data_IF_639419607237
#
_entry.id   IF_639419607237
#
_cell.length_a   1.000
_cell.length_b   1.000
_cell.length_c   1.000
_cell.angle_alpha   90.00
_cell.angle_beta   90.00
_cell.angle_gamma   90.00
#
_symmetry.space_group_name_H-M   'P 1'
#
loop_
_entity.id
_entity.type
_entity.pdbx_description
1 polymer ?
#
# COMPACT_ATOMS: atom_id res chain seq x y z
N UNK A 1 9.91 -16.35 -3.27
CA UNK A 1 9.52 -15.30 -4.67
C UNK A 1 8.14 -16.14 -5.04
N UNK A 2 7.37 -14.68 -5.12
CA UNK A 2 6.02 -15.18 -5.39
C UNK A 2 5.52 -15.51 -6.59
N UNK A 3 5.50 -16.98 -7.33
CA UNK A 3 5.20 -17.39 -8.47
C UNK A 3 4.18 -16.55 -9.03
N UNK A 4 3.13 -16.11 -8.56
CA UNK A 4 1.90 -15.44 -9.05
C UNK A 4 2.80 -14.14 -10.10
N UNK A 5 3.68 -13.37 -9.76
CA UNK A 5 4.37 -12.48 -10.62
C UNK A 5 5.35 -13.05 -11.61
N UNK A 6 5.42 -14.22 -12.01
CA UNK A 6 6.50 -15.11 -13.00
C UNK A 6 5.97 -14.54 -14.57
N UNK A 7 4.96 -14.86 -14.88
CA UNK A 7 4.14 -14.67 -15.83
C UNK A 7 4.26 -12.82 -16.61
N UNK A 8 4.12 -11.96 -15.31
CA UNK A 8 4.48 -10.62 -16.07
C UNK A 8 5.18 -10.22 -15.99
N UNK A 9 6.33 -11.04 -15.56
CA UNK A 9 7.76 -10.46 -15.36
C UNK A 9 8.36 -11.24 -16.47
N UNK A 10 8.08 -12.13 -17.16
CA UNK A 10 8.22 -12.87 -18.76
C UNK A 10 8.18 -11.51 -19.66
N UNK A 11 6.61 -11.45 -19.44
CA UNK A 11 5.71 -10.69 -20.66
C UNK A 11 6.31 -8.86 -20.73
N UNK A 12 6.99 -8.71 -19.43
CA UNK A 12 7.50 -7.30 -19.15
C UNK A 12 9.08 -7.60 -20.18
N UNK A 13 9.91 -8.20 -19.45
CA UNK A 13 10.70 -8.74 -20.31
C UNK A 13 10.74 -8.99 -21.96
N UNK A 14 9.68 -9.31 -22.41
CA UNK A 14 9.39 -9.56 -23.95
C UNK A 14 9.45 -8.12 -24.65
N UNK A 15 8.52 -6.88 -23.55
CA UNK A 15 8.25 -5.85 -24.51
C UNK A 15 9.87 -5.08 -25.16
N UNK A 16 11.28 -5.64 -24.30
CA UNK A 16 12.74 -4.96 -24.35
C UNK A 16 13.48 -5.55 -24.27
N UNK A 17 14.49 -5.62 -24.63
CA UNK A 17 16.09 -6.86 -24.15
C UNK A 17 16.98 -5.54 -22.89
N UNK A 18 16.57 -4.67 -22.87
CA UNK A 18 16.50 -3.64 -21.89
C UNK A 18 16.15 -3.93 -20.91
N UNK A 19 15.40 -4.66 -20.57
CA UNK A 19 14.65 -4.88 -19.61
C UNK A 19 15.19 -6.21 -18.89
N UNK A 20 15.10 -6.09 -17.45
CA UNK A 20 15.63 -7.13 -16.75
C UNK A 20 14.57 -7.06 -15.20
N UNK A 21 14.54 -8.46 -14.88
CA UNK A 21 13.30 -8.35 -13.71
C UNK A 21 14.28 -9.34 -12.86
N UNK A 22 13.77 -8.81 -11.41
CA UNK A 22 14.78 -9.69 -10.35
C UNK A 22 13.40 -9.48 -9.59
N UNK A 23 13.31 -10.94 -9.12
CA UNK A 23 11.81 -11.07 -7.67
C UNK A 23 12.92 -11.56 -6.39
N UNK A 24 12.06 -10.46 -5.39
CA UNK A 24 12.57 -10.62 -3.96
C UNK A 24 11.03 -10.58 -3.67
N UNK A 25 12.14 -11.23 -1.60
CA UNK A 25 10.71 -10.85 -0.86
C UNK A 25 9.88 -9.98 -0.73
N UNK A 26 8.68 -9.58 -0.92
CA UNK A 26 7.39 -8.17 -1.17
C UNK A 26 7.79 -7.70 0.42
N UNK A 27 8.66 -7.77 1.45
CA UNK A 27 9.32 -7.32 2.49
C UNK A 27 10.39 -6.19 2.01
N UNK A 28 10.64 -6.46 0.68
CA UNK A 28 12.29 -5.94 0.69
C UNK A 28 13.23 -5.91 1.67
N UNK A 29 13.28 -6.89 2.66
CA UNK A 29 14.58 -6.71 3.44
C UNK A 29 14.64 -5.65 4.34
N UNK A 30 12.94 -5.25 4.28
CA UNK A 30 12.99 -4.22 5.47
C UNK A 30 11.87 -4.56 6.78
N UNK A 31 12.13 -5.10 8.01
CA UNK A 31 11.58 -5.81 8.83
C UNK A 31 10.68 -4.52 9.23
N UNK A 32 9.36 -3.97 8.82
CA UNK A 32 8.76 -2.87 9.44
C UNK A 32 7.67 -3.34 10.00
N UNK A 33 7.05 -2.37 11.04
CA UNK A 33 5.70 -1.90 11.78
C UNK A 33 5.51 -1.52 11.15
N UNK A 34 4.42 -0.84 10.53
CA UNK A 34 3.64 0.00 9.49
C UNK A 34 2.43 -0.06 10.15
N UNK A 35 2.27 1.86 11.04
CA UNK A 35 1.33 2.23 11.46
C UNK A 35 0.47 3.33 10.38
N UNK A 36 -0.48 2.91 10.02
CA UNK A 36 -1.38 3.35 8.76
C UNK A 36 -2.25 5.15 9.85
N UNK A 37 -2.81 5.85 9.05
CA UNK A 37 -3.07 6.95 9.35
C UNK A 37 -4.37 7.13 10.40
N UNK A 38 -4.49 7.34 11.40
CA UNK A 38 -5.50 7.75 12.77
C UNK A 38 -5.74 5.98 12.81
N UNK A 39 -4.57 5.19 13.27
CA UNK A 39 -4.40 4.12 14.00
C UNK A 39 -3.25 4.24 15.01
N UNK A 40 -3.94 4.06 15.87
CA UNK A 40 -3.36 3.84 16.92
C UNK A 40 -1.77 2.42 17.12
N UNK A 41 -2.13 1.67 16.61
CA UNK A 41 -1.17 0.44 16.23
C UNK A 41 -0.83 0.16 14.85
N UNK A 42 0.46 -0.68 15.39
CA UNK A 42 0.57 -1.14 13.63
C UNK A 42 0.92 -2.21 13.28
N UNK A 43 1.13 -2.79 12.27
CA UNK A 43 0.83 -3.97 11.46
C UNK A 43 2.14 -4.22 11.31
N UNK A 44 2.68 -5.89 11.82
CA UNK A 44 4.06 -6.27 11.12
C UNK A 44 3.91 -6.55 9.48
N UNK A 45 4.35 -5.52 8.34
CA UNK A 45 4.85 -6.11 7.20
C UNK A 45 5.90 -7.07 6.99
N UNK A 46 6.35 -8.07 7.58
CA UNK A 46 6.76 -9.13 7.44
C UNK A 46 6.68 -10.36 7.81
N UNK A 47 7.10 -11.61 7.14
CA UNK A 47 7.12 -12.85 7.64
C UNK A 47 6.54 -13.06 9.53
N UNK A 48 6.04 -13.62 9.92
CA UNK A 48 5.80 -14.01 11.76
C UNK A 48 7.19 -14.56 12.02
N UNK A 49 8.16 -14.93 11.41
CA UNK A 49 9.55 -15.52 11.81
C UNK A 49 10.78 -14.30 11.96
N UNK A 50 10.58 -13.22 11.51
CA UNK A 50 11.36 -12.34 11.54
C UNK A 50 10.88 -11.49 12.48
N UNK A 51 12.11 -10.80 13.45
CA UNK A 51 12.14 -9.81 14.77
C UNK A 51 11.37 -8.18 13.55
N UNK A 52 10.88 -7.57 14.37
CA UNK A 52 10.38 -5.68 13.99
C UNK A 52 11.25 -5.33 14.00
N UNK A 53 12.27 -4.61 13.49
CA UNK A 53 13.48 -3.55 13.86
C UNK A 53 12.94 -2.14 13.60
N UNK A 54 11.63 -1.61 13.01
CA UNK A 54 11.44 -0.53 12.06
C UNK A 54 10.17 -0.17 12.87
N UNK A 55 10.06 0.89 13.11
CA UNK A 55 8.28 1.53 13.17
C UNK A 55 7.92 2.54 11.99
N UNK A 56 7.46 2.46 10.88
CA UNK A 56 7.15 3.78 10.27
C UNK A 56 5.18 3.59 9.81
N UNK A 57 5.52 5.01 9.95
CA UNK A 57 4.47 6.08 9.85
C UNK A 57 3.77 6.45 8.62
N UNK A 58 2.13 6.35 8.65
CA UNK A 58 1.65 6.58 7.20
C UNK A 58 1.25 8.37 7.48
N UNK A 59 1.89 9.33 6.63
CA UNK A 59 1.68 10.73 6.57
C UNK A 59 1.09 10.96 5.38
N UNK A 60 0.69 12.16 5.05
CA UNK A 60 0.24 12.87 3.89
C UNK A 60 1.51 13.80 3.40
N UNK A 61 2.45 13.34 2.28
CA UNK A 61 3.18 14.17 1.53
C UNK A 61 2.34 15.43 0.86
N UNK A 62 3.40 16.85 2.18
CA UNK A 62 3.07 18.39 1.80
C UNK A 62 1.45 18.73 2.58
N UNK A 63 1.13 17.92 3.51
CA UNK A 63 0.28 18.26 4.33
C UNK A 63 0.65 19.24 5.73
N UNK A 64 0.43 20.70 6.44
CA UNK A 64 0.70 20.97 7.39
C UNK A 64 0.13 20.07 8.18
N UNK A 65 1.05 20.32 9.76
CA UNK A 65 0.74 19.62 10.85
C UNK A 65 -0.59 20.04 11.46
N UNK A 66 -1.43 20.70 11.02
CA UNK A 66 -2.53 21.14 11.04
C UNK A 66 -3.59 20.41 10.51
N UNK A 67 -3.51 20.22 9.03
CA UNK A 67 -4.05 19.23 7.97
C UNK A 67 -4.33 17.79 8.44
N UNK A 68 -2.75 17.53 9.03
CA UNK A 68 -2.85 16.36 9.36
C UNK A 68 -3.44 16.23 10.82
N UNK A 69 -4.01 17.07 11.67
CA UNK A 69 -4.46 16.96 13.15
C UNK A 69 -5.91 16.55 12.60
N UNK A 70 -6.65 17.44 11.41
CA UNK A 70 -7.86 17.73 10.76
C UNK A 70 -8.31 16.21 10.23
N UNK A 71 -7.42 15.49 9.61
CA UNK A 71 -7.58 14.16 8.83
C UNK A 71 -8.92 13.21 9.66
N UNK A 72 -8.27 12.59 11.03
CA UNK A 72 -8.80 12.01 12.18
C UNK A 72 -10.48 11.94 12.62
N UNK A 73 -10.38 13.87 12.44
CA UNK A 73 -11.74 14.07 12.85
C UNK A 73 -12.65 13.68 11.27
N UNK A 74 -12.10 14.38 10.54
CA UNK A 74 -13.27 14.24 9.15
C UNK A 74 -13.45 13.34 9.01
N UNK A 75 -12.53 11.92 9.37
CA UNK A 75 -12.29 10.95 9.09
C UNK A 75 -14.02 10.10 10.04
N UNK A 76 -12.96 10.56 11.28
CA UNK A 76 -14.14 9.66 11.97
C UNK A 76 -15.90 10.24 12.10
N UNK A 77 -16.25 11.24 11.13
CA UNK A 77 -17.80 11.56 10.66
C UNK A 77 -17.97 11.21 9.63
N UNK A 78 -17.09 10.84 8.56
CA UNK A 78 -17.71 10.22 7.46
C UNK A 78 -17.75 8.84 8.09
N UNK A 79 -16.84 8.33 8.80
CA UNK A 79 -17.11 6.55 9.50
C UNK A 79 -18.52 6.83 9.85
N UNK A 80 -18.79 7.95 11.09
CA UNK A 80 -20.30 7.63 12.11
C UNK A 80 -21.75 7.62 10.84
N UNK A 81 -21.39 8.89 9.73
CA UNK A 81 -22.65 8.53 9.12
C UNK A 81 -22.76 7.66 7.75
N UNK A 82 -21.90 6.97 7.97
CA UNK A 82 -21.58 5.40 6.65
C UNK A 82 -22.41 4.50 7.84
N UNK A 83 -21.87 4.45 8.92
CA UNK A 83 -22.33 3.61 10.18
C UNK A 83 -23.60 3.85 10.34
N UNK A 84 -24.46 5.19 10.69
CA UNK A 84 -25.82 5.26 11.00
C UNK A 84 -26.76 4.71 9.70
N UNK A 85 -25.95 5.36 8.59
CA UNK A 85 -26.54 4.50 7.12
C UNK A 85 -26.54 3.06 7.42
N UNK A 86 -25.61 2.84 7.46
CA UNK A 86 -25.80 1.09 7.38
C UNK A 86 -26.80 0.72 8.32
N UNK A 87 -26.69 1.64 10.14
CA UNK A 87 -27.94 0.86 10.36
C UNK A 87 -29.16 1.19 10.53
N UNK A 88 -29.79 2.70 9.50
CA UNK A 88 -30.73 2.47 9.23
C UNK A 88 -31.22 1.73 7.96
N UNK A 89 -30.06 1.40 7.15
CA UNK A 89 -30.95 0.66 6.00
C UNK A 89 -31.36 -0.83 6.06
N UNK A 90 -30.21 -1.53 7.42
CA UNK A 90 -30.69 -2.91 7.82
C UNK A 90 -31.66 -3.00 9.25
N UNK A 91 -31.80 -1.64 9.13
CA UNK A 91 -32.78 -1.43 10.80
C UNK A 91 -34.62 -2.29 10.56
N UNK A 92 -35.28 -2.50 11.38
CA UNK A 92 -36.35 -3.29 11.31
C UNK A 92 -37.45 -2.20 10.89
N UNK A 93 -37.71 -1.63 11.44
CA UNK A 93 -38.77 -0.67 11.25
C UNK A 93 -38.17 0.63 9.76
N UNK A 94 -37.34 0.64 9.29
CA UNK A 94 -36.89 1.18 7.78
C UNK A 94 -37.01 0.51 6.62
N UNK A 95 -36.31 -0.91 6.66
CA UNK A 95 -36.57 -2.04 5.50
C UNK A 95 -37.58 -1.77 5.00
N UNK A 96 -38.67 -1.85 5.40
CA UNK A 96 -39.68 -1.84 4.71
C UNK A 96 -40.46 -0.53 3.60
N UNK A 97 -40.04 0.51 4.22
CA UNK A 97 -40.14 1.70 3.40
C UNK A 97 -38.85 2.05 2.38
N UNK A 98 -37.94 1.54 3.02
CA UNK A 98 -37.01 2.25 1.95
C UNK A 98 -36.81 1.33 0.34
N UNK A 99 -37.00 -0.03 0.77
CA UNK A 99 -37.03 -1.50 -1.10
C UNK A 99 -37.49 -0.64 -1.98
N UNK A 100 -38.56 -0.20 -1.96
CA UNK A 100 -39.42 0.63 -2.84
C UNK A 100 -38.63 1.28 -4.00
N UNK A 101 -39.12 2.76 -3.71
CA UNK A 101 -37.83 3.96 -4.19
C UNK A 101 -36.65 3.64 -4.70
N UNK A 102 -35.93 3.03 -3.43
CA UNK A 102 -34.40 3.23 -3.19
C UNK A 102 -33.68 1.79 -4.06
N UNK A 103 -34.75 0.88 -4.38
CA UNK A 103 -34.27 -0.73 -4.78
C UNK A 103 -33.78 -0.15 -6.28
N UNK A 104 -34.94 0.74 -6.96
CA UNK A 104 -34.43 1.08 -8.75
C UNK A 104 -33.32 1.95 -8.89
N UNK A 105 -33.39 2.81 -7.58
CA UNK A 105 -31.76 3.32 -7.45
C UNK A 105 -31.07 2.79 -7.58
N UNK A 106 -30.49 1.59 -7.11
CA UNK A 106 -29.35 0.48 -7.48
C UNK A 106 -29.43 -0.11 -8.32
N UNK A 107 -30.42 -0.29 -9.24
CA UNK A 107 -30.12 -0.99 -10.99
C UNK A 107 -29.06 -0.39 -11.48
N UNK A 108 -28.85 0.94 -11.19
CA UNK A 108 -27.84 1.22 -12.57
C UNK A 108 -25.91 0.96 -11.67
N UNK A 109 -26.51 1.02 -10.22
CA UNK A 109 -25.10 0.46 -9.58
C UNK A 109 -25.04 -1.23 -9.75
N UNK A 110 -25.86 -1.70 -9.64
CA UNK A 110 -26.24 -3.12 -10.11
C UNK A 110 -25.50 -3.20 -11.80
N UNK A 111 -25.91 -2.39 -12.52
CA UNK A 111 -25.71 -2.76 -13.94
C UNK A 111 -23.91 -2.37 -14.36
N UNK A 112 -23.72 -1.14 -13.16
CA UNK A 112 -22.56 -0.87 -13.61
C UNK A 112 -21.35 -1.75 -12.59
N UNK A 113 -21.59 -2.52 -11.83
CA UNK A 113 -21.00 -3.61 -11.26
C UNK A 113 -20.84 -4.81 -11.94
N UNK A 114 -22.16 -5.32 -13.02
CA UNK A 114 -21.87 -6.40 -13.75
C UNK A 114 -20.93 -6.09 -14.90
N UNK A 115 -21.38 -4.78 -15.02
CA UNK A 115 -20.08 -4.48 -16.13
C UNK A 115 -18.70 -4.11 -15.84
N UNK A 116 -18.20 -4.07 -14.83
CA UNK A 116 -16.76 -3.79 -13.94
C UNK A 116 -16.88 -2.43 -14.14
N UNK A 117 -17.16 -1.70 -14.58
CA UNK A 117 -17.41 -0.24 -14.66
C UNK A 117 -17.19 0.72 -13.22
N UNK A 118 -17.26 -0.24 -11.69
CA UNK A 118 -17.53 0.51 -10.69
C UNK A 118 -16.36 -0.19 -9.67
N UNK A 119 -15.82 -0.12 -8.66
CA UNK A 119 -15.16 -0.86 -7.75
C UNK A 119 -16.52 -1.06 -6.66
N UNK A 120 -17.07 -2.18 -6.03
CA UNK A 120 -18.33 -2.16 -5.29
C UNK A 120 -17.67 -1.54 -3.88
N UNK A 121 -16.48 -1.55 -3.13
CA UNK A 121 -16.22 -1.81 -1.91
C UNK A 121 -14.42 -1.09 -2.09
N UNK A 122 -14.45 0.47 -1.22
CA UNK A 122 -12.91 0.73 -1.04
C UNK A 122 -12.03 -0.25 -0.20
N UNK A 123 -10.80 -0.04 -0.16
CA UNK A 123 -10.05 -0.68 0.63
C UNK A 123 -10.33 -0.42 1.95
N UNK A 124 -10.67 -0.99 3.06
CA UNK A 124 -10.85 -0.90 4.26
C UNK A 124 -9.87 0.49 4.98
N UNK A 125 -8.62 0.08 4.57
CA UNK A 125 -7.76 1.27 5.13
C UNK A 125 -8.41 2.28 4.29
N UNK A 126 -8.86 2.80 3.64
CA UNK A 126 -9.23 3.69 2.95
C UNK A 126 -10.87 4.95 3.20
N UNK A 127 -11.39 3.57 3.87
CA UNK A 127 -12.29 3.84 4.68
C UNK A 127 -12.78 5.15 5.50
N UNK A 128 -13.17 6.33 4.77
CA UNK A 128 -13.75 7.50 5.42
C UNK A 128 -12.59 8.66 5.12
N UNK A 129 -11.72 8.23 4.29
CA UNK A 129 -10.44 9.46 3.82
C UNK A 129 -11.37 9.65 2.05
N UNK A 130 -10.84 11.03 2.21
CA UNK A 130 -11.26 11.46 0.71
C UNK A 130 -9.71 11.46 -0.33
N UNK A 131 -10.21 11.35 -1.58
CA UNK A 131 -9.39 11.02 -2.42
C UNK A 131 -8.30 11.59 -2.53
N UNK A 132 -8.04 12.94 -1.93
CA UNK A 132 -6.61 13.82 -2.37
C UNK A 132 -5.81 12.79 -1.16
N UNK A 133 -6.69 12.67 -0.29
CA UNK A 133 -5.65 12.58 0.91
C UNK A 133 -5.29 10.91 0.61
N UNK A 134 -6.12 10.32 -0.03
CA UNK A 134 -5.56 8.73 0.09
C UNK A 134 -4.61 8.87 -1.27
N UNK A 135 -4.13 9.95 -2.33
CA UNK A 135 -3.52 9.93 -3.24
C UNK A 135 -1.87 10.82 -2.43
N UNK A 136 -2.39 11.32 -1.44
CA UNK A 136 -0.89 12.01 -0.96
C UNK A 136 -0.31 11.24 -0.08
N UNK A 137 -0.72 9.77 0.68
CA UNK A 137 -0.42 9.23 1.21
C UNK A 137 0.99 8.31 0.97
N UNK A 138 2.05 8.70 2.38
CA UNK A 138 3.08 8.42 1.96
C UNK A 138 4.02 7.97 3.33
N UNK A 139 4.99 7.12 3.60
CA UNK A 139 5.69 6.68 4.27
C UNK A 139 6.38 7.58 4.45
N UNK A 140 6.32 8.35 6.19
CA UNK A 140 7.26 8.89 6.93
C UNK A 140 8.37 7.81 7.40
N UNK A 141 9.65 8.22 6.82
CA UNK A 141 11.40 6.90 6.95
C UNK A 141 11.71 8.17 7.86
N UNK A 142 11.43 9.29 8.23
CA UNK A 142 11.86 10.70 8.99
C UNK A 142 12.15 10.19 10.67
N UNK A 143 12.79 10.41 11.52
CA UNK A 143 12.80 9.90 12.89
C UNK A 143 12.17 10.92 13.49
N UNK A 144 11.06 10.78 14.17
CA UNK A 144 10.54 11.23 14.95
C UNK A 144 9.61 10.73 16.41
N UNK A 145 9.38 11.13 16.77
CA UNK A 145 8.86 10.60 18.50
C UNK A 145 7.72 10.38 18.13
N UNK A 146 6.70 8.94 18.38
CA UNK A 146 5.67 8.45 18.53
C UNK A 146 5.02 8.12 19.55
N UNK A 147 3.81 8.88 20.32
CA UNK A 147 3.68 8.17 22.03
C UNK A 147 5.17 8.12 22.71
N UNK A 148 5.26 6.11 23.11
CA UNK A 148 6.35 5.80 23.83
C UNK A 148 7.80 5.30 23.15
N UNK A 149 7.30 5.41 21.46
CA UNK A 149 8.34 4.99 21.04
C UNK A 149 8.86 5.77 19.37
N UNK A 150 10.05 5.30 19.30
CA UNK A 150 10.68 5.93 17.80
C UNK A 150 10.52 5.48 16.36
N UNK A 151 9.56 6.30 16.19
CA UNK A 151 9.24 5.84 13.96
C UNK A 151 10.05 6.44 13.32
N UNK A 152 10.60 5.86 12.06
CA UNK A 152 11.40 6.55 11.51
C UNK A 152 12.89 5.33 11.40
N UNK A 153 13.87 5.50 10.49
CA UNK A 153 15.04 5.30 9.98
C UNK A 153 15.86 6.35 10.59
N UNK A 154 17.35 6.25 11.24
CA UNK A 154 18.00 7.05 11.58
C UNK A 154 19.48 6.37 9.70
N UNK A 155 20.00 7.89 9.35
CA UNK A 155 20.50 7.68 8.38
C UNK A 155 21.85 6.48 7.96
N UNK A 156 22.16 5.78 9.31
CA UNK A 156 22.97 4.85 9.35
C UNK A 156 22.19 3.77 9.02
N UNK A 157 21.12 3.50 10.18
CA UNK A 157 19.75 2.57 9.66
C UNK A 157 19.59 1.73 8.17
N UNK A 158 19.02 3.49 7.61
CA UNK A 158 18.68 3.27 6.27
C UNK A 158 20.02 2.71 5.26
N UNK A 159 21.21 2.78 5.82
CA UNK A 159 22.09 2.41 4.76
C UNK A 159 22.21 0.97 4.95
N UNK A 160 22.76 0.14 6.19
CA UNK A 160 22.91 -1.16 6.60
C UNK A 160 21.26 -1.65 5.71
N UNK A 161 20.24 -0.92 5.89
CA UNK A 161 18.85 -2.27 5.72
C UNK A 161 19.02 -1.67 4.12
N UNK A 162 19.39 -0.46 3.68
CA UNK A 162 19.60 -0.66 1.94
C UNK A 162 20.79 -1.98 1.46
N UNK A 163 21.87 -1.36 2.29
CA UNK A 163 22.77 -2.64 1.86
C UNK A 163 22.08 -3.90 2.03
N UNK A 164 21.54 -4.16 3.15
CA UNK A 164 21.35 -5.65 3.61
C UNK A 164 20.16 -6.31 2.03
N UNK A 165 19.01 -5.55 1.46
CA UNK A 165 18.30 -5.76 0.75
C UNK A 165 18.86 -5.52 -0.85
N UNK A 166 19.82 -4.90 -0.88
CA UNK A 166 20.87 -4.69 -2.23
C UNK A 166 21.72 -6.27 -2.41
N UNK A 167 22.28 -6.72 -1.53
CA UNK A 167 23.20 -7.85 -0.83
C UNK A 167 22.38 -9.26 -1.11
N UNK A 168 20.57 -8.99 -0.64
CA UNK A 168 20.22 -10.29 -0.71
C UNK A 168 19.32 -10.13 -2.18
N UNK A 169 19.48 -9.31 -2.56
CA UNK A 169 18.78 -9.60 -4.49
C UNK A 169 19.99 -9.55 -5.34
N UNK A 170 20.63 -9.48 -5.04
CA UNK A 170 22.61 -10.05 -5.37
C UNK A 170 22.61 -8.67 -6.83
N UNK A 171 21.67 -7.29 -6.61
CA UNK A 171 21.50 -6.39 -7.27
C UNK A 171 23.01 -5.10 -6.63
N UNK A 172 24.30 -5.60 -6.53
CA UNK A 172 25.46 -4.92 -5.89
C UNK A 172 26.05 -3.98 -6.64
N UNK A 173 26.21 -4.20 -8.01
CA UNK A 173 26.93 -3.20 -9.03
C UNK A 173 25.63 -3.53 -10.47
N UNK A 174 26.05 -2.78 -11.98
CA UNK A 174 25.18 -2.45 -12.86
C UNK A 174 23.51 -2.33 -12.75
N UNK A 175 23.81 -0.85 -12.40
CA UNK A 175 22.21 -0.47 -11.63
C UNK A 175 21.53 -0.09 -13.15
N UNK A 176 20.31 -0.29 -13.15
CA UNK A 176 19.74 0.39 -14.37
C UNK A 176 19.35 1.90 -14.39
N UNK A 177 19.47 2.76 -15.11
CA UNK A 177 18.73 4.19 -14.95
C UNK A 177 17.55 4.22 -14.23
N UNK A 178 16.74 3.46 -14.06
CA UNK A 178 15.31 3.58 -13.45
C UNK A 178 15.16 1.89 -12.91
N UNK A 179 15.16 2.51 -11.78
CA UNK A 179 14.56 1.02 -10.94
C UNK A 179 13.29 1.30 -10.54
N UNK A 180 12.58 0.37 -10.99
CA UNK A 180 11.35 0.20 -10.15
C UNK A 180 11.30 -1.23 -8.83
N UNK A 181 10.68 -0.87 -7.65
CA UNK A 181 10.04 -1.70 -6.81
C UNK A 181 8.55 -1.50 -6.71
N UNK A 182 8.48 -2.85 -7.21
CA UNK A 182 7.02 -3.24 -6.87
C UNK A 182 6.41 -4.13 -6.18
N UNK A 183 5.97 -3.84 -4.96
CA UNK A 183 4.54 -4.65 -3.94
C UNK A 183 3.85 -4.71 -4.98
N UNK A 184 3.15 -6.37 -4.55
CA UNK A 184 1.96 -6.76 -4.62
C UNK A 184 0.83 -6.77 -3.46
N UNK A 185 -0.05 -6.50 -4.21
CA UNK A 185 -1.54 -6.33 -3.45
C UNK A 185 -2.80 -6.92 -3.66
N UNK A 186 -3.30 -7.45 -3.47
CA UNK A 186 -4.71 -8.11 -3.87
C UNK A 186 -6.10 -7.30 -3.47
N UNK A 187 -7.01 -7.31 -4.37
CA UNK A 187 -8.42 -6.31 -4.14
C UNK A 187 -9.42 -7.57 -3.83
N UNK A 188 -10.29 -7.58 -2.81
CA UNK A 188 -11.47 -8.73 -2.60
C UNK A 188 -12.49 -7.73 -1.91
N UNK A 189 -13.35 -8.10 -2.32
CA UNK A 189 -14.84 -7.97 -1.74
C UNK A 189 -15.47 -8.54 -0.63
N UNK A 190 -14.63 -9.73 -0.81
CA UNK A 190 -14.60 -10.49 0.56
C UNK A 190 -13.58 -11.19 1.71
N UNK A 191 -13.71 -9.92 2.41
CA UNK A 191 -12.69 -9.40 3.57
C UNK A 191 -11.93 -10.60 4.37
N UNK A 192 -12.45 -11.86 4.49
CA UNK A 192 -12.02 -13.17 5.12
C UNK A 192 -10.55 -13.73 4.35
N UNK A 193 -10.83 -13.82 3.27
CA UNK A 193 -9.79 -13.87 2.43
C UNK A 193 -8.66 -12.93 2.06
N UNK A 194 -8.97 -12.04 2.34
CA UNK A 194 -8.20 -10.89 2.12
C UNK A 194 -6.46 -11.38 2.28
N UNK A 195 -6.17 -11.58 3.51
CA UNK A 195 -4.81 -12.00 3.98
C UNK A 195 -4.30 -12.87 3.48
N UNK A 196 -5.12 -13.46 2.65
CA UNK A 196 -4.84 -15.10 1.79
C UNK A 196 -4.11 -14.75 0.42
N UNK A 197 -5.15 -13.71 -0.37
CA UNK A 197 -4.83 -13.64 -1.41
C UNK A 197 -3.37 -12.42 -1.58
N UNK A 198 -3.26 -11.92 -0.56
CA UNK A 198 -2.13 -10.75 -0.13
C UNK A 198 -0.83 -11.15 0.09
N UNK A 199 0.35 -10.55 0.30
CA UNK A 199 1.62 -10.77 0.01
C UNK A 199 1.41 -11.62 1.63
N UNK A 200 2.21 -13.12 1.55
CA UNK A 200 2.93 -13.92 2.56
C UNK A 200 4.06 -13.68 2.86
N UNK A 201 4.80 -12.87 2.50
CA UNK A 201 6.10 -12.33 2.75
C UNK A 201 5.74 -11.32 3.40
N UNK A 202 4.83 -10.40 3.60
CA UNK A 202 4.38 -9.33 4.29
C UNK A 202 3.29 -9.47 5.21
N UNK A 203 3.41 -10.59 5.96
CA UNK A 203 2.47 -11.22 6.81
C UNK A 203 0.75 -11.68 6.11
N UNK A 204 0.44 -11.54 4.75
CA UNK A 204 -0.69 -11.69 4.72
C UNK A 204 -1.23 -10.03 4.54
N UNK A 205 -0.27 -8.94 3.95
CA UNK A 205 -0.34 -7.25 3.75
C UNK A 205 0.04 -7.20 2.53
N UNK A 206 -0.55 -6.39 1.84
CA UNK A 206 -0.36 -5.48 0.74
C UNK A 206 1.33 -5.13 0.95
N UNK A 207 1.96 -5.59 -0.02
CA UNK A 207 3.26 -5.21 -0.44
C UNK A 207 3.43 -3.87 -0.59
N UNK A 208 2.59 -3.15 -0.42
CA UNK A 208 2.65 -1.48 -0.93
C UNK A 208 3.57 -0.56 0.12
N UNK A 209 3.21 -0.51 0.99
CA UNK A 209 3.79 0.13 2.16
C UNK A 209 5.43 -0.35 2.05
N UNK A 210 5.78 -1.33 2.06
CA UNK A 210 7.09 -1.76 2.05
C UNK A 210 8.10 -1.56 0.94
N UNK A 211 7.77 -1.44 -0.33
CA UNK A 211 7.68 -0.99 -1.66
C UNK A 211 8.08 0.12 -1.53
N UNK A 212 7.13 0.95 -1.15
CA UNK A 212 7.29 2.75 -1.21
C UNK A 212 8.16 3.11 0.22
N UNK A 213 8.53 2.55 1.27
CA UNK A 213 9.79 2.86 2.09
C UNK A 213 10.75 1.90 1.78
N UNK A 214 10.98 1.04 0.98
CA UNK A 214 12.13 0.94 0.24
C UNK A 214 12.03 1.43 -0.71
N UNK A 215 11.79 2.58 -1.54
CA UNK A 215 11.98 3.27 -2.43
C UNK A 215 12.79 4.71 -1.76
N UNK A 216 11.88 4.96 -0.78
CA UNK A 216 12.01 6.46 0.08
C UNK A 216 13.92 6.37 0.58
N UNK A 217 13.78 5.04 1.22
CA UNK A 217 15.61 4.67 2.01
C UNK A 217 16.63 4.92 0.46
N UNK A 218 16.56 4.40 -0.86
CA UNK A 218 17.33 4.18 -1.95
C UNK A 218 17.27 5.76 -2.01
N UNK A 219 16.62 6.33 -2.51
CA UNK A 219 16.58 7.70 -2.57
C UNK A 219 16.75 8.53 -1.95
N UNK A 220 16.39 8.61 -0.90
CA UNK A 220 17.55 9.41 0.37
C UNK A 220 18.58 9.07 0.47
N UNK A 221 19.22 8.29 -0.17
CA UNK A 221 20.58 7.94 0.28
C UNK A 221 21.34 7.97 -0.87
N UNK A 222 20.79 8.96 -2.25
CA UNK A 222 21.26 9.19 -3.26
C UNK A 222 22.19 7.89 -3.73
N UNK A 223 21.42 6.85 -3.20
CA UNK A 223 22.19 5.45 -3.95
C UNK A 223 22.09 5.04 -5.36
N UNK A 224 20.58 5.68 -5.76
CA UNK A 224 20.49 5.39 -6.66
C UNK A 224 19.44 6.59 -7.45
N UNK A 225 19.63 7.29 -8.69
CA UNK A 225 19.54 8.62 -8.56
C UNK A 225 18.04 8.79 -9.35
N UNK A 226 17.28 8.19 -10.15
CA UNK A 226 15.81 8.20 -10.19
C UNK A 226 15.07 6.54 -10.01
N UNK A 227 13.58 7.11 -9.06
CA UNK A 227 12.72 6.78 -8.80
C UNK A 227 11.31 7.02 -9.27
N UNK A 228 10.58 6.09 -9.74
CA UNK A 228 9.46 6.51 -9.98
C UNK A 228 8.48 5.21 -9.80
N UNK A 229 7.23 6.04 -9.25
CA UNK A 229 5.98 5.23 -8.80
C UNK A 229 5.02 5.61 -9.55
N UNK A 230 4.15 4.30 -10.04
CA UNK A 230 3.23 4.46 -10.88
C UNK A 230 1.54 4.04 -9.46
N UNK A 231 0.98 4.65 -9.38
CA UNK A 231 -0.31 4.98 -9.08
C UNK A 231 -1.26 4.81 -10.01
N UNK A 232 -1.64 3.71 -10.40
CA UNK A 232 -3.02 3.58 -11.05
C UNK A 232 -2.79 1.82 -11.64
N UNK A 233 -4.47 1.33 -11.18
CA UNK A 233 -4.73 0.13 -11.03
C UNK A 233 -3.89 -0.95 -10.13
N UNK A 234 -4.91 -2.29 -10.18
CA UNK A 234 -4.24 -3.49 -9.56
C UNK A 234 -3.65 -3.99 -10.70
N UNK A 235 -2.82 -3.83 -11.10
CA UNK A 235 -2.03 -4.55 -12.50
C UNK A 235 -0.47 -4.89 -11.57
N UNK A 236 -0.04 -6.12 -11.89
CA UNK A 236 1.60 -6.22 -11.48
C UNK A 236 2.30 -5.85 -12.55
N UNK A 237 3.37 -4.91 -12.41
CA UNK A 237 4.37 -4.39 -12.98
C UNK A 237 5.42 -4.33 -12.32
N UNK A 238 6.37 -5.13 -12.21
CA UNK A 238 7.84 -5.16 -12.18
C UNK A 238 8.64 -4.51 -13.44
N UNK A 239 9.36 -3.16 -13.24
CA UNK A 239 10.51 -2.58 -14.40
C UNK A 239 11.69 -2.19 -13.77
N UNK A 240 12.75 -2.94 -14.47
CA UNK A 240 14.32 -2.52 -14.73
C UNK A 240 14.61 -1.83 -15.68
N UNK A 241 15.19 -0.77 -16.77
CA UNK A 241 15.82 -0.35 -17.64
C UNK A 241 16.72 -0.15 -17.53
N UNK A 242 17.80 -1.26 -18.35
CA UNK A 242 19.02 -0.93 -18.26
C UNK A 242 19.09 0.01 -19.46
N UNK A 243 20.52 0.36 -19.87
CA UNK A 243 20.71 1.02 -21.20
C UNK A 243 21.71 0.60 -21.28
N UNK A 244 22.16 0.22 -22.81
CA UNK A 244 23.09 -0.15 -23.57
C UNK A 244 24.09 0.93 -23.11
#
# INVERSE_FOLDING_TARGET
>A
MNVRSEGFRRAFETVSEGVETIGFAGFFGFPITYVRLDEAEGSAQCPVLLTLQFVITETVSGASSDELAAIPRQRAIVQRVAKAWRMFKFGAVSCFGFVGPVGLAYVRNLLRDTFGWGRPVPHPAAFGLDKTTVQRRSPDIDPHQISSQISGMTSSQRLDAAEGALRATSLTDNFARIVLLTGHGSTVVNNPYATRLDCGACGGHTGEANARVAAQVFTSLKAIPYFAWANRDPGPMVVWLRRA
#
